data_IF_624375935441
#
_entry.id   IF_624375935441
#
_cell.length_a   1.000
_cell.length_b   1.000
_cell.length_c   1.000
_cell.angle_alpha   90.00
_cell.angle_beta   90.00
_cell.angle_gamma   90.00
#
_symmetry.space_group_name_H-M   'P 1'
#
loop_
_entity.id
_entity.type
_entity.pdbx_description
1 polymer ?
#
# COMPACT_ATOMS: atom_id res chain seq x y z
N UNK A 1 -11.75 -3.00 -9.30
CA UNK A 1 -10.71 -2.83 -9.06
C UNK A 1 -9.92 -2.11 -8.35
N UNK A 2 -9.48 -2.18 -7.04
CA UNK A 2 -9.04 -0.95 -6.33
C UNK A 2 -7.58 -0.82 -6.35
N UNK A 3 -6.78 0.18 -6.94
CA UNK A 3 -5.26 0.04 -6.79
C UNK A 3 -4.82 1.46 -5.91
N UNK A 4 -4.36 0.76 -4.58
CA UNK A 4 -3.81 2.04 -4.10
C UNK A 4 -2.14 1.93 -3.82
N UNK A 5 -1.54 3.09 -3.77
CA UNK A 5 -0.38 3.69 -3.57
C UNK A 5 -0.18 3.50 -1.71
N UNK A 6 0.49 3.30 -1.05
CA UNK A 6 1.24 3.34 0.05
C UNK A 6 2.43 3.22 0.10
N UNK A 7 2.82 4.17 1.38
CA UNK A 7 4.34 4.08 2.12
C UNK A 7 3.88 3.84 3.27
N UNK A 8 4.90 2.71 3.53
CA UNK A 8 4.71 2.00 4.84
C UNK A 8 6.40 2.73 5.49
N UNK A 9 5.81 2.84 6.77
CA UNK A 9 7.31 3.48 7.85
C UNK A 9 7.17 1.71 8.71
N UNK A 10 8.60 1.50 8.45
CA UNK A 10 8.61 -0.09 8.69
C UNK A 10 9.38 0.05 10.55
N UNK A 11 9.40 -0.42 11.22
CA UNK A 11 9.92 -0.36 12.58
C UNK A 11 11.50 -0.52 12.30
N UNK A 12 11.69 -0.12 13.33
CA UNK A 12 13.66 0.33 13.87
C UNK A 12 13.97 -1.05 14.36
N UNK A 13 13.48 -1.61 14.45
CA UNK A 13 13.98 -3.21 14.52
C UNK A 13 13.61 -3.94 13.60
N UNK A 14 14.97 -4.05 13.36
CA UNK A 14 15.58 -4.61 11.64
C UNK A 14 14.69 -5.69 11.85
N UNK A 15 14.46 -7.19 12.98
CA UNK A 15 13.86 -8.26 12.87
C UNK A 15 12.58 -7.74 12.23
N UNK A 16 11.67 -7.41 13.03
CA UNK A 16 10.42 -7.02 13.02
C UNK A 16 10.45 -6.64 11.24
N UNK A 17 11.05 -5.49 10.96
CA UNK A 17 10.93 -4.86 9.82
C UNK A 17 10.80 -6.10 8.51
N UNK A 18 12.08 -6.93 8.47
CA UNK A 18 12.03 -7.99 7.76
C UNK A 18 11.09 -8.62 7.99
N UNK A 19 10.35 -9.30 9.04
CA UNK A 19 9.52 -9.71 9.06
C UNK A 19 8.23 -9.38 8.39
N UNK A 20 8.26 -7.88 8.36
CA UNK A 20 6.56 -7.24 7.34
C UNK A 20 6.66 -7.58 6.34
N UNK A 21 8.19 -7.08 5.77
CA UNK A 21 8.78 -7.42 4.50
C UNK A 21 7.88 -9.20 3.45
N UNK A 22 8.72 -9.85 4.53
CA UNK A 22 8.08 -11.10 4.34
C UNK A 22 6.95 -11.16 3.86
N UNK A 23 6.14 -10.88 5.27
CA UNK A 23 4.58 -10.90 4.79
C UNK A 23 3.55 -10.30 3.92
N UNK A 24 4.55 -9.26 3.56
CA UNK A 24 3.36 -8.31 2.31
C UNK A 24 4.00 -9.25 0.87
N UNK A 25 5.43 -9.79 0.83
CA UNK A 25 5.75 -10.53 -0.42
C UNK A 25 5.24 -11.94 -0.38
N UNK A 26 4.64 -11.94 0.42
CA UNK A 26 3.52 -13.65 0.64
C UNK A 26 2.03 -13.28 -0.19
N UNK A 27 1.89 -12.35 0.00
CA UNK A 27 0.75 -11.80 -0.43
C UNK A 27 0.57 -11.19 -1.71
N UNK A 28 -0.27 -11.59 -2.74
CA UNK A 28 -0.31 -11.12 -4.11
C UNK A 28 -0.65 -10.17 -4.11
N UNK A 29 -1.86 -9.65 -3.27
CA UNK A 29 -2.45 -8.14 -3.53
C UNK A 29 -1.40 -7.21 -3.52
N UNK A 30 -0.07 -7.12 -2.64
CA UNK A 30 0.90 -6.18 -2.51
C UNK A 30 2.67 -6.54 -3.74
N UNK A 31 2.44 -5.23 -4.37
CA UNK A 31 3.79 -5.26 -4.68
C UNK A 31 4.40 -4.11 -4.41
N UNK A 32 5.68 -4.75 -3.32
CA UNK A 32 6.50 -3.76 -2.77
C UNK A 32 7.60 -3.04 -4.11
N UNK A 33 7.22 -1.74 -3.57
CA UNK A 33 8.86 -1.38 -4.54
C UNK A 33 10.17 -1.28 -3.65
N UNK A 34 10.89 -0.26 -3.99
CA UNK A 34 12.29 0.26 -3.44
C UNK A 34 12.11 1.06 -2.04
N UNK A 35 13.05 -0.08 -1.13
CA UNK A 35 12.75 0.46 0.47
C UNK A 35 13.82 1.49 0.35
N UNK A 36 13.44 2.61 1.07
CA UNK A 36 14.55 3.99 1.28
C UNK A 36 14.43 3.95 3.01
N UNK A 37 15.45 3.73 3.46
CA UNK A 37 15.59 3.16 4.79
C UNK A 37 14.45 2.94 5.69
N UNK A 38 13.49 3.34 6.50
CA UNK A 38 12.32 2.86 7.01
C UNK A 38 10.74 2.92 6.11
N UNK A 39 11.27 3.71 5.16
CA UNK A 39 10.44 3.64 4.18
C UNK A 39 9.89 2.89 3.18
N UNK A 40 9.09 2.09 2.70
CA UNK A 40 8.66 1.48 1.91
C UNK A 40 7.61 1.09 1.02
N UNK A 41 7.65 1.95 0.05
CA UNK A 41 6.45 1.98 -1.23
C UNK A 41 5.86 0.74 -1.23
N UNK A 42 4.62 0.61 -1.42
CA UNK A 42 3.82 -0.38 -1.49
C UNK A 42 2.34 -0.31 -2.65
N UNK A 43 2.48 -0.95 -3.75
CA UNK A 43 1.02 -0.87 -4.32
C UNK A 43 0.38 -1.81 -3.78
N UNK A 44 -0.72 -1.75 -3.63
CA UNK A 44 -2.04 -2.92 -3.16
C UNK A 44 -3.26 -2.80 -4.00
N UNK A 45 -3.70 -4.15 -4.38
CA UNK A 45 -4.59 -3.96 -5.24
C UNK A 45 -5.88 -5.23 -4.77
N UNK A 46 -7.11 -4.62 -4.37
CA UNK A 46 -8.23 -5.36 -3.97
C UNK A 46 -9.23 -4.80 -4.81
N UNK A 47 -10.12 -6.08 -5.04
CA UNK A 47 -11.17 -5.85 -5.68
C UNK A 47 -11.60 -5.47 -5.50
N UNK A 48 -12.74 -5.30 -4.67
CA UNK A 48 -13.75 -3.74 -4.09
C UNK A 48 -13.04 -2.94 -3.31
N UNK A 49 -13.83 -2.10 -2.15
CA UNK A 49 -13.73 -1.28 -0.81
C UNK A 49 -13.68 -2.09 0.16
N UNK A 50 -14.72 -3.63 0.56
CA UNK A 50 -14.41 -4.12 1.51
C UNK A 50 -13.40 -4.56 1.95
N UNK A 51 -12.32 -5.66 0.68
CA UNK A 51 -11.21 -5.84 0.67
C UNK A 51 -10.08 -4.98 1.35
N UNK A 52 -10.28 -3.67 0.33
CA UNK A 52 -9.38 -2.70 0.77
C UNK A 52 -9.58 -2.49 2.72
N UNK A 53 -10.38 -2.30 2.45
CA UNK A 53 -10.17 -2.06 4.21
C UNK A 53 -9.45 -3.11 5.16
N UNK A 54 -10.35 -4.50 4.46
CA UNK A 54 -9.61 -6.01 5.12
C UNK A 54 -8.05 -6.14 5.10
N UNK A 55 -7.77 -5.53 3.82
CA UNK A 55 -5.99 -5.15 3.72
C UNK A 55 -5.60 -4.69 4.62
N UNK A 56 -6.24 -3.13 4.95
CA UNK A 56 -5.43 -1.93 5.67
C UNK A 56 -5.40 -2.91 7.34
N UNK A 57 -6.79 -3.22 7.46
CA UNK A 57 -6.56 -3.45 8.86
C UNK A 57 -5.38 -4.70 9.18
N UNK A 58 -5.42 -5.62 8.16
CA UNK A 58 -4.11 -6.53 8.57
C UNK A 58 -2.88 -5.75 8.42
N UNK A 59 -2.17 -4.64 7.94
CA UNK A 59 -1.27 -4.34 8.27
C UNK A 59 -0.97 -3.78 9.31
N UNK A 60 -2.05 -3.40 10.05
CA UNK A 60 -2.18 -3.15 11.42
C UNK A 60 -1.77 -4.05 12.58
N UNK A 61 -2.11 -5.35 12.11
CA UNK A 61 -1.30 -6.40 12.93
C UNK A 61 -0.20 -6.72 12.68
N UNK A 62 0.75 -6.21 11.95
CA UNK A 62 1.78 -6.15 11.34
C UNK A 62 3.04 -5.56 12.66
N UNK A 63 3.72 -6.50 13.67
CA UNK A 63 4.29 -6.03 14.36
C UNK A 63 5.75 -4.66 13.68
N UNK A 64 5.84 -5.31 12.48
CA UNK A 64 6.84 -4.64 11.63
C UNK A 64 6.82 -3.08 11.05
N UNK A 65 5.36 -2.69 10.73
CA UNK A 65 4.86 -2.00 10.61
C UNK A 65 4.30 -0.64 11.72
N UNK A 66 5.07 0.51 11.71
CA UNK A 66 5.20 1.29 12.69
C UNK A 66 3.96 2.85 11.84
N UNK A 67 3.86 2.57 10.83
CA UNK A 67 2.60 3.61 10.67
C UNK A 67 2.45 3.10 9.02
N UNK A 68 1.32 3.55 8.31
CA UNK A 68 0.70 3.47 6.58
C UNK A 68 0.28 4.66 6.54
N UNK A 69 0.46 5.32 4.96
CA UNK A 69 0.36 6.74 4.55
C UNK A 69 -0.21 6.06 3.30
N UNK A 70 -1.25 6.40 2.84
CA UNK A 70 -2.05 6.43 1.69
C UNK A 70 -1.80 7.57 0.51
N UNK A 71 -1.42 7.38 -0.15
CA UNK A 71 -1.06 8.67 -1.57
C UNK A 71 -1.42 8.68 -2.48
N UNK A 72 -2.23 7.56 -2.87
CA UNK A 72 -3.05 7.69 -3.95
C UNK A 72 -4.07 6.36 -3.88
N UNK A 73 -5.38 6.81 -4.03
CA UNK A 73 -5.94 5.49 -4.59
C UNK A 73 -6.48 5.33 -5.99
N UNK A 74 -6.47 4.17 -6.69
CA UNK A 74 -7.22 4.36 -8.26
C UNK A 74 -8.52 3.95 -8.51
N UNK A 75 -9.57 3.55 -8.64
CA UNK A 75 -10.57 2.63 -8.91
C UNK A 75 -10.51 2.54 -10.31
N UNK A 76 -9.72 1.60 -10.68
CA UNK A 76 -10.02 1.14 -11.93
C UNK A 76 -11.42 0.22 -12.28
N UNK A 77 -11.72 0.78 -13.34
CA UNK A 77 -13.56 0.10 -13.69
C UNK A 77 -13.19 0.09 -15.07
N UNK A 78 -13.91 -0.31 -15.98
CA UNK A 78 -14.18 -0.07 -17.40
C UNK A 78 -14.19 0.85 -18.11
N UNK A 79 -14.56 2.07 -17.22
CA UNK A 79 -14.30 3.62 -17.44
C UNK A 79 -12.76 4.22 -16.92
N UNK A 80 -12.07 3.61 -16.95
CA UNK A 80 -10.79 4.04 -15.59
C UNK A 80 -10.24 5.24 -16.20
N UNK A 81 -10.13 5.70 -14.77
CA UNK A 81 -9.79 7.34 -14.63
C UNK A 81 -8.42 7.42 -14.90
N UNK A 82 -8.32 8.60 -16.30
CA UNK A 82 -7.10 8.81 -16.81
C UNK A 82 -6.19 9.36 -15.64
N UNK A 83 -4.69 8.75 -16.32
CA UNK A 83 -3.72 9.74 -15.43
C UNK A 83 -3.86 11.68 -15.67
N UNK A 84 -3.93 11.93 -16.27
CA UNK A 84 -4.45 13.61 -16.23
C UNK A 84 -5.88 13.39 -15.18
N UNK A 85 -6.74 13.15 -15.07
CA UNK A 85 -7.34 13.37 -13.94
C UNK A 85 -7.18 13.60 -12.40
N UNK A 86 -6.11 12.37 -12.05
CA UNK A 86 -5.32 12.41 -10.96
C UNK A 86 -4.25 13.49 -10.53
N UNK A 87 -3.85 14.04 -12.31
CA UNK A 87 -2.76 14.47 -11.97
C UNK A 87 -3.85 16.32 -11.29
N UNK A 88 -5.06 16.45 -12.19
CA UNK A 88 -5.64 17.16 -11.64
C UNK A 88 -5.93 17.72 -9.73
N UNK A 89 -6.59 16.40 -9.60
CA UNK A 89 -6.80 16.40 -8.29
C UNK A 89 -5.71 16.17 -7.17
N UNK A 90 -4.50 15.94 -7.62
CA UNK A 90 -3.25 15.96 -6.82
C UNK A 90 -2.88 17.73 -6.71
N UNK A 91 -2.83 18.71 -7.94
CA UNK A 91 -2.57 20.09 -7.67
C UNK A 91 -3.57 20.78 -6.69
N UNK A 92 -4.31 19.90 -6.28
CA UNK A 92 -5.43 20.96 -4.99
C UNK A 92 -4.30 20.40 -3.57
#
# INVERSE_FOLDING_TARGET
MITSGLVITLSADPVLAAQAVAALRGRSEFTPGDRNDRWLPVAMEARDDAESRQLHDWFQTLAGVDYVDVVYVNFASDESITPAEIEVNLEH
#
